data_IF_421835637468
#
_entry.id   IF_421835637468
#
_cell.length_a   1.000
_cell.length_b   1.000
_cell.length_c   1.000
_cell.angle_alpha   90.00
_cell.angle_beta   90.00
_cell.angle_gamma   90.00
#
_symmetry.space_group_name_H-M   'P 1'
#
loop_
_entity.id
_entity.type
_entity.pdbx_description
1 polymer ?
#
# COMPACT_ATOMS: atom_id res chain seq x y z
N UNK A 1 -14.61 6.75 -7.98
CA UNK A 1 -12.89 6.91 -8.22
C UNK A 1 -13.14 8.50 -8.70
N UNK A 2 -12.12 9.24 -7.87
CA UNK A 2 -11.29 10.53 -8.14
C UNK A 2 -10.53 10.05 -9.09
N UNK A 3 -9.97 11.71 -9.54
CA UNK A 3 -8.34 11.13 -10.30
C UNK A 3 -7.21 10.87 -9.54
N UNK A 4 -6.21 10.39 -9.96
CA UNK A 4 -5.31 9.98 -9.64
C UNK A 4 -4.12 11.21 -9.37
N UNK A 5 -4.02 11.83 -8.50
CA UNK A 5 -3.14 13.08 -8.00
C UNK A 5 -3.34 14.16 -8.70
N UNK A 6 -2.79 15.20 -8.63
CA UNK A 6 -3.46 16.59 -8.79
C UNK A 6 -2.47 17.50 -10.05
N UNK A 7 -3.04 17.10 -11.21
CA UNK A 7 -2.16 17.44 -12.57
C UNK A 7 -3.54 17.90 -13.18
N UNK A 8 -2.71 18.84 -14.64
CA UNK A 8 -4.09 18.85 -15.59
C UNK A 8 -4.21 17.48 -16.55
N UNK A 9 -5.48 17.39 -16.94
CA UNK A 9 -5.56 16.06 -17.52
C UNK A 9 -5.50 16.81 -18.84
N UNK A 10 -5.12 16.08 -19.96
CA UNK A 10 -5.57 16.38 -21.69
C UNK A 10 -6.65 15.67 -21.59
N UNK A 11 -7.08 14.40 -21.59
CA UNK A 11 -7.86 13.58 -21.25
C UNK A 11 -9.09 13.67 -20.54
N UNK A 12 -10.35 13.50 -20.58
CA UNK A 12 -11.59 13.51 -19.80
C UNK A 12 -11.22 12.24 -18.86
N UNK A 13 -11.90 12.13 -17.72
CA UNK A 13 -12.05 11.71 -16.42
C UNK A 13 -13.01 11.57 -15.90
N UNK A 14 -14.35 10.37 -16.38
CA UNK A 14 -15.24 10.38 -15.33
C UNK A 14 -15.50 10.26 -13.71
N UNK A 15 -15.63 11.38 -13.17
CA UNK A 15 -15.60 11.30 -11.31
C UNK A 15 -17.37 10.87 -11.47
N UNK A 16 -18.09 10.94 -11.99
CA UNK A 16 -19.39 10.98 -11.23
C UNK A 16 -20.31 10.42 -12.84
N UNK A 17 -21.15 9.19 -12.06
CA UNK A 17 -22.17 8.87 -13.32
C UNK A 17 -23.24 9.31 -13.72
N UNK A 18 -23.18 10.44 -13.09
CA UNK A 18 -24.54 11.74 -14.26
C UNK A 18 -23.92 12.70 -14.80
N UNK A 19 -22.59 12.12 -15.51
CA UNK A 19 -21.64 13.08 -16.73
C UNK A 19 -22.61 12.73 -17.93
N UNK A 20 -23.17 13.81 -18.72
CA UNK A 20 -24.09 14.00 -20.12
C UNK A 20 -23.08 13.31 -21.13
N UNK A 21 -21.59 13.06 -21.09
CA UNK A 21 -20.87 12.71 -21.94
C UNK A 21 -20.78 11.22 -21.68
N UNK A 22 -20.76 10.43 -21.06
CA UNK A 22 -20.48 8.92 -20.80
C UNK A 22 -21.93 8.39 -21.04
N UNK A 23 -22.67 8.98 -20.49
CA UNK A 23 -23.96 8.69 -20.20
C UNK A 23 -24.99 8.51 -21.53
N UNK A 24 -24.41 9.43 -22.49
CA UNK A 24 -25.38 9.59 -23.84
C UNK A 24 -24.26 8.35 -24.56
N UNK A 25 -22.79 8.49 -24.49
CA UNK A 25 -21.74 7.16 -25.15
C UNK A 25 -21.77 5.58 -25.03
N UNK A 26 -22.22 5.25 -23.67
CA UNK A 26 -22.69 4.23 -23.20
C UNK A 26 -23.90 3.77 -23.62
N UNK A 27 -23.98 2.29 -24.59
CA UNK A 27 -25.64 1.52 -24.62
C UNK A 27 -26.13 1.14 -22.69
N UNK A 28 -25.45 0.92 -21.66
CA UNK A 28 -25.90 1.03 -20.30
C UNK A 28 -25.48 2.26 -19.56
N UNK A 29 -27.06 2.28 -19.25
CA UNK A 29 -26.98 3.73 -18.07
C UNK A 29 -25.82 3.75 -16.97
N UNK A 30 -25.62 2.88 -16.60
CA UNK A 30 -24.62 2.38 -14.92
C UNK A 30 -23.26 2.27 -15.59
N UNK A 31 -22.32 3.12 -14.80
CA UNK A 31 -20.83 2.86 -14.75
C UNK A 31 -20.33 1.85 -14.36
N UNK A 32 -19.49 1.30 -14.94
CA UNK A 32 -18.67 0.26 -14.26
C UNK A 32 -17.94 0.79 -13.19
N UNK A 33 -17.82 -0.27 -12.00
CA UNK A 33 -16.87 0.27 -10.78
C UNK A 33 -15.78 -0.97 -10.59
N UNK A 34 -14.54 -0.58 -9.99
CA UNK A 34 -13.07 -1.33 -9.78
C UNK A 34 -13.43 -1.10 -8.76
N UNK A 35 -12.45 -2.11 -8.11
CA UNK A 35 -12.21 -2.01 -6.33
C UNK A 35 -10.51 -2.58 -6.45
N UNK A 36 -9.86 -2.22 -5.14
CA UNK A 36 -8.48 -3.62 -5.21
C UNK A 36 -8.93 -4.16 -4.05
N UNK A 37 -8.61 -5.48 -3.76
CA UNK A 37 -8.02 -6.10 -2.87
C UNK A 37 -6.62 -6.04 -2.15
N UNK A 38 -6.81 -6.90 -0.75
CA UNK A 38 -5.65 -6.66 -0.03
C UNK A 38 -5.56 -7.92 0.98
N UNK A 39 -4.89 -8.52 1.54
CA UNK A 39 -4.87 -9.36 2.58
C UNK A 39 -3.66 -8.92 3.83
N UNK A 40 -4.19 -8.84 4.74
CA UNK A 40 -3.13 -8.55 5.89
C UNK A 40 -3.55 -9.46 6.77
N UNK A 41 -2.35 -9.38 7.70
CA UNK A 41 -2.61 -9.80 9.07
C UNK A 41 -3.43 -8.27 10.21
N UNK A 42 -4.68 -8.63 10.45
CA UNK A 42 -5.50 -7.61 10.65
C UNK A 42 -4.66 -7.78 12.21
N UNK A 43 -4.52 -6.23 12.65
CA UNK A 43 -3.29 -5.78 13.42
C UNK A 43 -3.86 -4.11 14.10
N UNK A 44 -3.74 -4.33 15.67
CA UNK A 44 -4.31 -2.75 16.30
C UNK A 44 -2.68 -2.11 16.54
N UNK A 45 -2.23 -1.25 16.51
CA UNK A 45 -1.24 -0.53 16.96
C UNK A 45 -1.57 0.24 18.42
N UNK A 46 -0.96 -0.12 19.34
CA UNK A 46 -1.54 0.90 21.07
C UNK A 46 0.10 1.58 21.09
N UNK A 47 -0.44 2.49 21.58
CA UNK A 47 1.03 3.55 21.57
C UNK A 47 0.66 3.57 23.21
N UNK A 48 1.45 3.51 24.36
CA UNK A 48 1.50 3.78 25.70
C UNK A 48 3.07 4.74 26.35
N UNK A 49 2.61 5.71 26.91
CA UNK A 49 3.89 6.02 27.84
C UNK A 49 3.80 5.09 29.31
N UNK A 50 4.94 4.74 29.44
CA UNK A 50 5.15 3.80 30.55
C UNK A 50 6.28 3.99 31.31
N UNK A 51 5.99 3.52 32.10
CA UNK A 51 7.31 3.61 33.48
C UNK A 51 8.10 1.99 32.91
N UNK A 52 9.39 1.50 33.00
CA UNK A 52 10.44 1.35 32.85
C UNK A 52 10.24 0.19 33.72
N UNK A 53 9.22 0.22 35.03
CA UNK A 53 8.73 -0.76 35.74
C UNK A 53 7.61 -1.85 35.23
N UNK A 54 6.90 -1.47 34.29
CA UNK A 54 5.91 -2.21 33.64
C UNK A 54 6.21 -3.05 32.28
N UNK A 55 7.67 -2.76 32.04
CA UNK A 55 8.30 -3.04 30.76
C UNK A 55 8.46 -4.36 31.94
N UNK A 56 9.42 -3.78 32.54
CA UNK A 56 10.29 -5.03 33.50
C UNK A 56 8.78 -6.49 33.92
N UNK A 57 7.67 -5.94 34.40
CA UNK A 57 6.58 -6.74 35.30
C UNK A 57 6.14 -7.96 33.65
N UNK A 58 6.43 -7.23 32.73
CA UNK A 58 5.82 -7.94 31.85
C UNK A 58 6.54 -9.19 30.90
N UNK A 59 7.66 -8.89 31.51
CA UNK A 59 9.08 -9.37 31.05
C UNK A 59 9.75 -9.07 30.02
N UNK A 60 9.20 -7.60 29.43
CA UNK A 60 10.25 -7.28 28.75
C UNK A 60 11.48 -6.43 28.42
N UNK A 61 11.99 -6.41 27.69
CA UNK A 61 13.63 -6.17 27.46
C UNK A 61 13.59 -4.21 26.75
N UNK A 62 13.74 -3.59 27.70
CA UNK A 62 13.94 -2.77 26.95
C UNK A 62 14.10 -1.88 25.36
N UNK A 63 13.98 -1.33 24.60
CA UNK A 63 14.20 -1.36 22.85
C UNK A 63 14.08 -2.14 22.18
N UNK A 64 13.67 -3.52 22.55
CA UNK A 64 13.22 -4.96 22.13
C UNK A 64 12.13 -4.83 21.33
N UNK A 65 12.09 -5.52 20.90
CA UNK A 65 10.41 -6.19 20.04
C UNK A 65 10.69 -7.89 20.36
N UNK A 66 9.80 -7.91 21.21
CA UNK A 66 9.20 -9.36 21.89
C UNK A 66 7.81 -9.63 21.46
N UNK A 67 7.80 -10.95 21.90
CA UNK A 67 6.45 -11.67 21.28
C UNK A 67 6.04 -12.24 22.73
N UNK A 68 4.65 -11.44 22.41
CA UNK A 68 3.88 -12.23 24.06
C UNK A 68 2.84 -13.12 23.68
N UNK A 69 2.11 -13.77 24.68
CA UNK A 69 1.01 -14.81 24.33
C UNK A 69 -0.12 -13.90 24.83
N UNK A 70 -0.82 -14.14 24.28
CA UNK A 70 -2.34 -13.81 24.62
C UNK A 70 -2.98 -13.09 25.54
N UNK A 71 -2.72 -14.15 26.95
CA UNK A 71 -2.70 -13.50 27.88
C UNK A 71 -2.10 -12.83 28.71
N UNK A 72 -0.91 -12.65 28.53
CA UNK A 72 0.11 -11.26 28.72
C UNK A 72 -0.07 -10.34 27.74
N UNK A 73 -0.73 -10.52 26.54
CA UNK A 73 -1.21 -8.99 26.08
C UNK A 73 -2.63 -8.59 26.69
N UNK A 74 -3.59 -9.58 27.00
CA UNK A 74 -4.46 -9.08 27.71
C UNK A 74 -4.78 -8.54 29.06
N UNK A 75 -4.06 -9.10 29.48
CA UNK A 75 -2.96 -8.35 31.13
C UNK A 75 -2.66 -7.08 31.06
N UNK A 76 -1.11 -6.79 30.02
CA UNK A 76 -0.77 -5.69 29.65
C UNK A 76 -2.07 -4.23 29.27
N UNK A 77 -2.51 -4.69 27.73
CA UNK A 77 -4.13 -3.87 27.51
C UNK A 77 -4.75 -3.50 28.98
N UNK A 78 -5.04 -4.52 29.76
CA UNK A 78 -6.16 -4.02 30.93
C UNK A 78 -5.65 -2.97 31.86
N UNK A 79 -4.19 -3.09 32.20
CA UNK A 79 -3.54 -2.52 32.84
C UNK A 79 -3.09 -0.89 32.43
N UNK A 80 -2.90 -1.34 31.17
CA UNK A 80 -2.51 0.35 30.16
C UNK A 80 -4.14 1.34 30.55
N UNK A 81 -4.82 0.44 30.40
CA UNK A 81 -6.63 1.32 30.37
C UNK A 81 -6.96 1.67 31.66
N UNK A 82 -6.84 0.71 32.12
CA UNK A 82 -6.88 0.91 33.96
C UNK A 82 -6.06 1.99 34.85
N UNK A 83 -4.89 2.49 33.73
CA UNK A 83 -3.86 3.17 33.81
C UNK A 83 -4.24 4.39 33.36
N UNK A 84 -4.80 4.54 32.44
CA UNK A 84 -5.37 5.84 31.30
C UNK A 84 -3.70 6.15 30.68
N UNK A 85 -2.95 4.57 30.38
CA UNK A 85 -1.30 5.08 29.89
C UNK A 85 -1.53 4.87 28.10
N UNK A 86 -2.63 4.77 27.50
CA UNK A 86 -2.40 4.38 26.01
C UNK A 86 -2.98 5.97 25.62
N UNK A 87 -1.53 6.19 24.93
CA UNK A 87 -1.69 7.88 24.25
C UNK A 87 -2.45 7.46 22.88
N UNK A 88 -2.41 6.19 22.08
CA UNK A 88 -3.06 6.19 20.57
C UNK A 88 -3.42 4.66 20.65
N UNK A 89 -4.94 4.19 19.68
CA UNK A 89 -5.17 3.63 19.10
C UNK A 89 -5.16 3.30 17.74
N UNK A 90 -3.95 3.27 16.83
CA UNK A 90 -4.93 2.69 15.71
C UNK A 90 -5.07 1.84 14.98
N UNK A 91 -5.76 1.33 13.99
CA UNK A 91 -5.72 0.67 13.48
C UNK A 91 -5.05 0.34 12.32
N UNK A 92 -3.78 -0.85 12.54
CA UNK A 92 -2.71 -0.44 12.00
C UNK A 92 -2.64 -1.79 10.89
N UNK A 93 -1.56 -2.70 10.77
CA UNK A 93 -1.41 -3.59 9.48
C UNK A 93 -0.74 -2.85 8.21
N UNK A 94 0.10 -3.52 7.50
CA UNK A 94 0.69 -2.95 6.20
C UNK A 94 -0.38 -2.67 4.92
N UNK A 95 -1.12 -3.69 4.98
CA UNK A 95 -2.06 -4.01 4.10
C UNK A 95 -3.36 -3.04 3.65
N UNK A 96 -3.84 -3.28 5.39
CA UNK A 96 -4.91 -2.85 6.40
C UNK A 96 -4.93 -0.70 5.87
N UNK A 97 -3.42 -0.53 6.35
CA UNK A 97 -2.96 0.98 5.95
C UNK A 97 -2.55 1.49 4.40
N UNK A 98 -2.30 0.87 3.45
CA UNK A 98 -2.54 0.60 2.08
C UNK A 98 -3.70 0.96 1.75
N UNK A 99 -4.84 -0.29 1.84
CA UNK A 99 -6.18 -0.25 1.45
C UNK A 99 -6.78 0.95 2.22
N UNK A 100 -6.86 1.50 3.37
CA UNK A 100 -7.14 2.56 3.97
C UNK A 100 -6.72 4.15 3.50
N UNK A 101 -5.51 4.00 2.95
CA UNK A 101 -5.04 5.22 2.40
C UNK A 101 -5.42 5.52 0.71
N UNK A 102 -5.75 4.48 0.20
CA UNK A 102 -6.17 3.90 -0.99
C UNK A 102 -7.74 4.37 -1.31
N UNK A 103 -8.71 3.95 0.08
CA UNK A 103 -9.97 4.43 -0.10
C UNK A 103 -9.87 5.65 -0.06
N UNK A 104 -9.17 6.43 0.80
CA UNK A 104 -9.20 8.07 1.53
C UNK A 104 -8.75 8.93 -0.32
N UNK A 105 -7.61 8.62 -0.61
CA UNK A 105 -6.82 9.20 -2.15
C UNK A 105 -7.53 9.04 -3.06
N UNK A 106 -8.84 7.69 -3.24
CA UNK A 106 -9.47 7.38 -4.46
C UNK A 106 -10.92 8.13 -4.45
N UNK A 107 -11.05 7.93 -3.03
CA UNK A 107 -13.08 8.05 -2.71
C UNK A 107 -13.84 6.70 -3.56
N UNK A 108 -13.12 5.74 -3.31
CA UNK A 108 -13.70 4.51 -3.77
C UNK A 108 -13.16 2.83 -3.29
N UNK A 109 -13.47 2.01 -3.37
CA UNK A 109 -13.72 0.78 -2.63
C UNK A 109 -12.52 0.28 -2.49
N UNK A 110 -11.86 -0.34 -1.48
CA UNK A 110 -10.89 -1.11 -1.27
C UNK A 110 -11.76 -2.27 -0.51
N UNK A 111 -11.07 -3.85 -0.43
CA UNK A 111 -11.37 -4.62 0.58
C UNK A 111 -10.85 -5.48 0.96
N UNK A 112 -10.87 -5.77 2.06
CA UNK A 112 -9.68 -6.13 3.13
C UNK A 112 -9.99 -7.51 3.45
N UNK A 113 -9.09 -8.53 2.91
CA UNK A 113 -9.27 -9.93 3.32
C UNK A 113 -8.66 -10.31 4.85
N UNK A 114 -8.75 -11.09 5.65
CA UNK A 114 -8.09 -11.36 7.01
C UNK A 114 -9.08 -11.67 7.84
N UNK A 115 -8.60 -11.68 9.41
CA UNK A 115 -9.55 -12.22 10.31
C UNK A 115 -10.18 -10.94 11.16
N UNK A 116 -11.20 -11.16 11.76
CA UNK A 116 -11.92 -10.21 12.79
C UNK A 116 -12.32 -11.12 14.07
N UNK A 117 -11.98 -10.68 15.33
CA UNK A 117 -12.99 -11.20 16.40
C UNK A 117 -14.34 -11.48 16.31
N UNK A 118 -15.03 -12.82 16.50
CA UNK A 118 -16.23 -12.81 16.59
C UNK A 118 -16.97 -11.94 17.81
N UNK A 119 -16.18 -12.19 18.77
CA UNK A 119 -17.23 -11.34 20.42
C UNK A 119 -16.59 -9.81 20.38
N UNK A 120 -16.88 -9.00 19.75
CA UNK A 120 -16.75 -7.72 19.59
C UNK A 120 -17.10 -6.83 20.46
N UNK A 121 -16.58 -6.26 21.52
CA UNK A 121 -16.87 -5.50 22.82
C UNK A 121 -16.39 -4.16 22.33
N UNK A 122 -18.05 -3.44 22.84
CA UNK A 122 -17.51 -1.65 22.75
C UNK A 122 -16.69 -1.21 23.61
N UNK A 123 -15.67 -0.52 22.83
CA UNK A 123 -14.34 0.06 23.31
C UNK A 123 -13.04 -1.04 23.63
N UNK A 124 -13.14 -2.17 22.61
CA UNK A 124 -12.20 -3.34 22.57
C UNK A 124 -11.56 -2.56 21.48
N UNK A 125 -10.29 -2.98 21.04
CA UNK A 125 -9.42 -3.17 20.04
C UNK A 125 -9.76 -3.26 18.65
N UNK A 126 -10.92 -4.40 18.46
CA UNK A 126 -11.59 -4.96 17.39
C UNK A 126 -12.48 -3.65 16.91
N UNK A 127 -13.44 -3.76 18.19
CA UNK A 127 -14.13 -2.43 17.74
C UNK A 127 -13.86 -0.98 17.39
N UNK A 128 -12.34 -0.73 17.87
CA UNK A 128 -11.49 0.81 17.35
C UNK A 128 -11.12 0.32 16.01
N UNK A 129 -10.81 -0.97 15.92
CA UNK A 129 -9.99 -1.10 14.52
C UNK A 129 -11.27 -0.69 13.47
N UNK A 130 -12.78 -1.20 13.50
CA UNK A 130 -13.73 -0.84 12.97
C UNK A 130 -14.15 0.36 12.73
N UNK A 131 -13.92 1.29 14.30
CA UNK A 131 -14.13 2.82 14.13
C UNK A 131 -13.23 3.48 13.57
N UNK A 132 -12.08 3.27 13.29
CA UNK A 132 -10.65 3.83 13.03
C UNK A 132 -10.32 3.72 11.52
N UNK A 133 -11.12 2.50 10.77
CA UNK A 133 -10.87 2.02 9.60
C UNK A 133 -11.81 2.88 8.62
N UNK A 134 -11.33 3.48 7.38
CA UNK A 134 -12.30 4.10 6.27
C UNK A 134 -13.35 3.80 6.08
N UNK A 135 -14.33 4.40 5.67
CA UNK A 135 -15.57 4.11 5.49
C UNK A 135 -15.83 4.03 4.30
N UNK A 136 -14.43 3.82 3.05
CA UNK A 136 -14.90 2.94 1.82
C UNK A 136 -14.18 1.62 1.53
N UNK A 137 -13.52 1.11 2.94
CA UNK A 137 -12.89 -0.08 2.95
C UNK A 137 -13.74 -1.17 3.48
N UNK A 138 -13.78 -2.04 2.75
CA UNK A 138 -14.75 -2.85 3.01
C UNK A 138 -14.39 -3.96 3.64
N UNK A 139 -15.11 -4.06 4.98
CA UNK A 139 -14.64 -5.25 5.97
C UNK A 139 -15.61 -6.42 5.91
N UNK A 140 -16.55 -6.26 5.41
CA UNK A 140 -17.57 -7.38 5.49
C UNK A 140 -16.89 -8.39 5.12
N UNK A 141 -15.64 -8.88 4.43
CA UNK A 141 -15.45 -10.08 3.79
C UNK A 141 -13.70 -10.58 4.98
N UNK A 142 -13.81 -9.80 6.10
CA UNK A 142 -13.41 -10.65 7.19
C UNK A 142 -13.65 -12.16 7.67
N UNK A 143 -12.66 -12.60 8.07
CA UNK A 143 -13.34 -14.15 8.51
C UNK A 143 -13.30 -13.88 10.05
N UNK A 144 -14.30 -14.50 10.73
CA UNK A 144 -14.61 -14.23 11.66
C UNK A 144 -13.56 -15.30 12.90
N UNK A 145 -12.68 -15.23 13.66
CA UNK A 145 -12.40 -16.18 14.73
C UNK A 145 -12.77 -15.80 16.05
N UNK A 146 -12.60 -17.29 17.01
CA UNK A 146 -12.58 -17.06 18.13
C UNK A 146 -11.46 -16.99 19.15
N UNK A 147 -10.96 -15.65 19.25
CA UNK A 147 -9.85 -15.36 19.88
C UNK A 147 -9.67 -13.69 19.19
N UNK A 148 -8.60 -13.01 19.76
CA UNK A 148 -8.06 -11.50 19.55
C UNK A 148 -7.44 -11.46 18.14
N UNK A 149 -7.75 -10.51 17.58
CA UNK A 149 -6.83 -9.84 16.66
C UNK A 149 -5.25 -9.80 17.10
N UNK A 150 -4.42 -9.74 15.85
CA UNK A 150 -3.19 -8.99 16.07
C UNK A 150 -2.80 -7.69 17.02
N UNK A 151 -2.06 -7.50 18.21
CA UNK A 151 -1.67 -6.32 18.62
C UNK A 151 -0.02 -6.01 19.03
N UNK A 152 0.07 -5.05 18.06
CA UNK A 152 1.07 -4.45 18.52
C UNK A 152 1.22 -2.86 19.72
N UNK A 153 1.82 -3.76 21.21
CA UNK A 153 2.17 -2.69 21.90
C UNK A 153 3.79 -1.80 21.50
N UNK A 154 3.86 -0.46 21.77
CA UNK A 154 4.56 0.33 21.33
C UNK A 154 4.65 1.21 22.74
N UNK A 155 5.76 0.44 23.61
CA UNK A 155 5.63 1.15 25.08
C UNK A 155 7.00 1.88 25.15
N UNK A 156 6.36 3.18 25.95
CA UNK A 156 7.44 4.61 24.95
C UNK A 156 7.82 5.02 26.54
N UNK A 157 8.86 4.98 26.75
CA UNK A 157 9.81 5.28 28.38
C UNK A 157 10.15 6.63 28.18
N UNK A 158 10.13 7.23 29.66
CA UNK A 158 10.38 8.87 29.22
C UNK A 158 11.43 9.66 28.78
N UNK A 159 12.34 9.01 28.60
CA UNK A 159 14.08 8.86 27.87
C UNK A 159 13.43 8.54 26.49
N UNK A 160 12.01 8.39 25.60
CA UNK A 160 11.95 8.25 24.49
C UNK A 160 12.04 6.37 23.73
N UNK A 161 12.63 5.82 24.15
CA UNK A 161 13.03 4.66 24.33
C UNK A 161 12.06 3.98 23.66
N UNK A 162 11.97 3.05 22.76
CA UNK A 162 10.48 1.95 22.23
C UNK A 162 11.07 0.63 22.31
N UNK A 163 9.57 0.07 23.42
CA UNK A 163 9.63 -1.33 23.30
C UNK A 163 8.36 -1.56 22.32
N UNK A 164 8.41 -2.94 21.75
CA UNK A 164 7.56 -3.47 21.04
C UNK A 164 7.52 -4.99 21.93
N UNK A 165 5.40 -5.23 22.72
CA UNK A 165 5.63 -6.34 22.61
C UNK A 165 4.80 -6.47 21.79
N UNK A 166 4.65 -7.90 21.22
CA UNK A 166 3.72 -8.56 20.20
C UNK A 166 2.95 -9.50 19.86
N UNK A 167 1.53 -9.45 20.26
CA UNK A 167 0.63 -10.93 20.17
C UNK A 167 0.10 -10.62 19.11
N UNK A 168 0.54 -12.14 18.39
CA UNK A 168 -0.43 -12.47 17.06
C UNK A 168 -1.62 -12.89 17.12
N UNK A 169 -2.15 -13.07 17.94
CA UNK A 169 -3.46 -13.93 18.63
C UNK A 169 -3.85 -14.67 17.22
N UNK A 170 -4.85 -14.51 16.77
CA UNK A 170 -5.49 -15.29 15.87
C UNK A 170 -5.20 -14.66 14.59
N UNK A 171 -4.60 -13.74 14.24
CA UNK A 171 -4.11 -13.04 12.68
C UNK A 171 -3.59 -13.51 11.72
N UNK A 172 -2.85 -14.99 12.01
CA UNK A 172 -2.85 -15.57 10.82
C UNK A 172 -3.92 -16.83 10.44
N UNK A 173 -4.89 -16.89 10.82
CA UNK A 173 -5.78 -18.11 10.83
C UNK A 173 -6.82 -17.71 9.41
N UNK A 174 -6.38 -17.01 8.62
CA UNK A 174 -7.01 -16.85 7.85
C UNK A 174 -7.20 -18.13 6.76
N UNK A 175 -8.55 -18.37 6.58
CA UNK A 175 -8.50 -20.13 5.54
C UNK A 175 -8.48 -19.61 4.30
N UNK A 176 -8.11 -20.73 3.50
CA UNK A 176 -8.37 -20.39 1.90
C UNK A 176 -9.92 -20.50 1.46
N UNK A 177 -10.67 -20.92 2.17
CA UNK A 177 -11.89 -21.49 2.17
C UNK A 177 -12.85 -19.76 2.11
N UNK A 178 -12.11 -19.12 3.16
CA UNK A 178 -12.87 -17.50 3.28
C UNK A 178 -12.05 -16.68 2.09
N UNK A 179 -11.62 -17.25 0.86
CA UNK A 179 -11.52 -15.99 -0.10
C UNK A 179 -12.35 -16.02 -0.94
N UNK A 180 -12.89 -14.86 -1.11
CA UNK A 180 -14.81 -14.74 -2.18
C UNK A 180 -14.46 -14.90 -3.13
N UNK A 181 -14.03 -15.98 -4.10
CA UNK A 181 -13.58 -15.43 -5.50
C UNK A 181 -14.37 -14.32 -6.51
N UNK A 182 -15.39 -14.34 -6.67
CA UNK A 182 -16.59 -13.08 -7.11
C UNK A 182 -15.98 -12.07 -6.93
N UNK A 183 -14.97 -11.84 -6.09
CA UNK A 183 -14.42 -10.40 -5.76
C UNK A 183 -13.44 -9.78 -6.46
N UNK A 184 -12.63 -11.24 -7.15
CA UNK A 184 -11.76 -10.58 -8.31
C UNK A 184 -11.98 -10.29 -9.86
N UNK A 185 -12.97 -10.68 -9.99
CA UNK A 185 -13.87 -10.48 -11.20
C UNK A 185 -13.54 -8.81 -11.89
N UNK A 186 -13.81 -7.94 -11.21
CA UNK A 186 -13.43 -6.50 -10.69
C UNK A 186 -12.88 -5.94 -10.28
N UNK A 187 -11.72 -7.07 -9.89
CA UNK A 187 -10.34 -6.01 -8.99
C UNK A 187 -9.61 -5.66 -9.75
N UNK A 188 -8.99 -4.33 -9.41
CA UNK A 188 -7.60 -3.41 -10.28
C UNK A 188 -6.23 -4.37 -9.79
N UNK A 189 -6.37 -5.05 -8.55
CA UNK A 189 -5.15 -4.79 -8.30
C UNK A 189 -5.56 -6.34 -6.83
N UNK A 190 -4.36 -7.21 -6.39
CA UNK A 190 -4.43 -8.26 -5.84
C UNK A 190 -3.43 -7.67 -4.67
N UNK A 191 -3.22 -6.98 -3.39
CA UNK A 191 -1.97 -6.44 -2.62
C UNK A 191 -2.14 -6.99 -1.28
N UNK A 192 -0.77 -7.75 -1.30
CA UNK A 192 0.16 -8.60 -0.11
C UNK A 192 1.31 -8.24 0.44
N UNK A 193 2.14 -8.58 1.65
CA UNK A 193 2.81 -8.26 1.92
C UNK A 193 3.52 -9.55 2.45
N UNK A 194 5.03 -9.29 2.37
CA UNK A 194 6.20 -10.39 2.92
C UNK A 194 5.50 -10.96 3.81
N UNK A 195 5.04 -10.34 5.07
CA UNK A 195 4.62 -10.90 6.42
C UNK A 195 3.69 -11.93 6.38
N UNK A 196 2.79 -11.66 5.17
CA UNK A 196 1.70 -13.45 5.06
C UNK A 196 2.48 -14.98 5.11
N UNK A 197 3.62 -14.34 4.81
CA UNK A 197 4.27 -15.83 4.76
C UNK A 197 5.28 -16.09 6.39
N UNK A 198 5.68 -14.76 7.48
CA UNK A 198 5.67 -15.24 8.56
C UNK A 198 4.74 -15.82 9.70
N UNK A 199 4.38 -17.00 9.72
CA UNK A 199 3.41 -17.80 10.31
C UNK A 199 3.88 -18.73 10.58
N UNK A 200 3.48 -19.18 11.87
CA UNK A 200 3.74 -20.71 12.84
C UNK A 200 3.01 -21.82 11.64
N UNK A 201 4.44 -23.22 11.77
CA UNK A 201 3.95 -24.54 11.03
C UNK A 201 2.78 -24.71 11.44
N UNK A 202 1.52 -24.78 10.51
CA UNK A 202 0.18 -25.21 10.38
C UNK A 202 -0.94 -23.94 9.88
N UNK A 203 -0.64 -22.92 10.37
CA UNK A 203 -1.30 -21.67 10.32
C UNK A 203 -1.60 -21.73 8.79
N UNK A 204 -3.37 -21.10 8.73
CA UNK A 204 -3.46 -21.34 7.26
C UNK A 204 -3.69 -20.34 6.00
N UNK A 205 -2.95 -18.96 6.98
CA UNK A 205 -2.99 -18.05 5.96
C UNK A 205 -1.38 -17.80 5.12
N UNK A 206 -0.67 -18.79 4.44
CA UNK A 206 -0.17 -18.92 3.70
C UNK A 206 -0.96 -19.68 2.21
N UNK A 207 -1.34 -20.31 2.51
CA UNK A 207 -2.60 -21.34 1.97
C UNK A 207 -3.72 -20.61 1.09
N UNK A 208 -4.39 -19.67 2.08
CA UNK A 208 -5.04 -18.55 2.10
C UNK A 208 -4.20 -17.55 1.09
N UNK A 209 -3.33 -17.22 1.02
CA UNK A 209 -2.63 -16.22 0.35
C UNK A 209 -2.48 -16.92 -0.96
N UNK A 210 -2.47 -17.97 -1.01
CA UNK A 210 -1.85 -18.42 -2.65
C UNK A 210 -3.43 -18.83 -3.34
N UNK A 211 -4.50 -19.24 -2.99
CA UNK A 211 -5.63 -19.39 -3.16
C UNK A 211 -5.91 -18.08 -3.66
N UNK A 212 -5.66 -17.11 -3.17
CA UNK A 212 -6.39 -15.42 -3.72
C UNK A 212 -5.55 -15.08 -5.23
N UNK A 213 -3.85 -15.58 -4.98
CA UNK A 213 -3.16 -15.82 -6.27
C UNK A 213 -3.32 -16.24 -7.28
N UNK A 214 -4.02 -17.31 -7.21
CA UNK A 214 -4.88 -18.21 -8.10
C UNK A 214 -5.97 -17.88 -8.91
N UNK A 215 -6.82 -17.16 -7.72
CA UNK A 215 -7.80 -16.66 -8.43
C UNK A 215 -7.78 -15.32 -8.97
N UNK A 216 -6.46 -14.29 -8.83
CA UNK A 216 -6.02 -12.79 -9.37
C UNK A 216 -5.42 -13.69 -11.23
N UNK A 217 -4.69 -14.92 -10.81
CA UNK A 217 -3.98 -15.10 -11.98
C UNK A 217 -5.72 -15.71 -12.75
N UNK A 218 -6.32 -16.20 -12.29
CA UNK A 218 -7.50 -16.68 -13.26
C UNK A 218 -8.33 -15.28 -13.66
N UNK A 219 -8.32 -14.31 -13.13
CA UNK A 219 -8.73 -13.25 -13.51
C UNK A 219 -8.06 -11.88 -14.12
N UNK A 220 -6.80 -12.24 -14.40
CA UNK A 220 -6.06 -11.21 -15.12
C UNK A 220 -5.42 -10.22 -14.20
N UNK A 221 -5.78 -10.13 -12.89
CA UNK A 221 -5.53 -9.27 -11.65
C UNK A 221 -4.17 -9.24 -11.19
N UNK A 222 -3.62 -7.88 -11.55
CA UNK A 222 -2.28 -8.04 -11.10
C UNK A 222 -1.58 -8.43 -9.77
N UNK A 223 -1.27 -8.69 -9.30
CA UNK A 223 -0.50 -8.80 -7.80
C UNK A 223 0.78 -8.47 -7.02
N UNK A 224 0.45 -7.36 -6.27
CA UNK A 224 1.18 -6.44 -5.62
C UNK A 224 1.73 -7.06 -4.36
N UNK A 225 3.17 -7.21 -4.42
CA UNK A 225 4.05 -7.48 -2.97
C UNK A 225 4.80 -6.17 -2.69
N UNK A 226 4.49 -5.83 -1.38
CA UNK A 226 4.92 -5.20 -0.51
C UNK A 226 6.05 -5.85 0.48
N UNK A 227 7.46 -5.56 0.42
CA UNK A 227 8.52 -6.91 1.06
C UNK A 227 8.71 -6.48 2.63
N UNK A 228 8.09 -5.02 3.68
CA UNK A 228 7.63 -5.73 5.01
C UNK A 228 9.16 -4.80 5.43
N UNK A 229 10.22 -5.67 5.43
CA UNK A 229 11.20 -5.70 6.53
C UNK A 229 12.40 -5.87 5.60
N UNK A 230 13.57 -5.49 6.03
CA UNK A 230 14.77 -5.99 5.36
C UNK A 230 15.16 -7.69 5.80
N UNK A 231 14.69 -7.62 7.39
CA UNK A 231 14.89 -8.54 8.00
C UNK A 231 13.96 -9.86 7.46
N UNK A 232 12.88 -10.12 7.16
CA UNK A 232 12.02 -10.72 6.58
C UNK A 232 12.64 -11.58 5.08
N UNK A 233 13.22 -10.61 3.99
CA UNK A 233 14.43 -11.20 2.93
C UNK A 233 15.44 -11.32 2.91
N UNK A 234 15.97 -11.01 3.79
CA UNK A 234 17.47 -11.41 3.73
C UNK A 234 17.82 -12.89 4.27
N UNK A 235 16.82 -13.21 4.93
CA UNK A 235 16.76 -14.89 5.53
C UNK A 235 16.63 -15.51 3.94
N UNK A 236 15.87 -15.54 3.10
CA UNK A 236 16.11 -16.32 1.72
C UNK A 236 15.88 -15.77 0.89
N UNK A 237 16.93 -14.64 0.38
CA UNK A 237 16.43 -14.00 -0.58
C UNK A 237 16.23 -14.66 -2.36
N UNK A 238 17.06 -15.67 -1.99
CA UNK A 238 16.53 -16.60 -3.35
C UNK A 238 14.61 -17.53 -3.26
N UNK A 239 14.15 -17.83 -2.57
CA UNK A 239 12.88 -17.92 -2.10
C UNK A 239 12.34 -16.33 -2.81
N UNK A 240 12.32 -15.34 -2.27
CA UNK A 240 11.74 -14.02 -2.55
C UNK A 240 12.37 -13.73 -4.21
N UNK A 241 13.04 -13.97 -4.75
CA UNK A 241 13.25 -13.75 -6.13
C UNK A 241 12.48 -14.93 -6.52
N UNK A 242 12.07 -16.14 -6.58
CA UNK A 242 11.29 -16.88 -7.31
C UNK A 242 9.94 -16.58 -7.48
N UNK A 243 9.36 -16.67 -5.69
CA UNK A 243 7.88 -15.86 -5.76
C UNK A 243 8.20 -14.74 -6.60
N UNK A 244 8.29 -14.04 -6.61
CA UNK A 244 8.11 -12.31 -7.41
C UNK A 244 8.11 -12.78 -8.55
N UNK A 245 9.50 -13.56 -9.59
CA UNK A 245 8.79 -14.64 -10.86
C UNK A 245 7.84 -15.29 -10.89
N UNK A 246 7.42 -15.97 -10.22
CA UNK A 246 6.15 -17.01 -10.47
C UNK A 246 5.07 -15.85 -10.10
N UNK A 247 4.67 -15.27 -9.26
CA UNK A 247 3.37 -14.95 -8.99
C UNK A 247 3.21 -12.80 -8.73
N UNK A 248 4.17 -12.28 -8.82
CA UNK A 248 4.30 -10.49 -8.76
C UNK A 248 3.78 -9.75 -9.63
N UNK A 249 3.39 -9.04 -9.81
CA UNK A 249 3.29 -8.09 -10.98
C UNK A 249 4.00 -6.76 -10.45
N UNK A 250 3.95 -6.41 -9.96
CA UNK A 250 4.67 -4.91 -9.20
C UNK A 250 5.15 -5.11 -7.41
N UNK A 251 6.28 -4.87 -7.37
CA UNK A 251 7.05 -5.03 -6.10
C UNK A 251 7.32 -3.63 -5.46
N UNK A 252 6.73 -3.50 -4.30
CA UNK A 252 7.04 -2.22 -3.64
C UNK A 252 8.18 -2.60 -2.03
N UNK A 253 9.06 -1.76 -2.32
CA UNK A 253 10.41 -2.34 -1.44
C UNK A 253 11.41 -0.50 -0.91
N UNK A 254 11.69 -0.26 -0.02
CA UNK A 254 12.42 0.74 0.36
C UNK A 254 13.86 0.33 0.09
N UNK A 255 14.87 1.06 0.79
CA UNK A 255 16.36 0.84 -0.21
C UNK A 255 16.82 -0.76 0.56
N UNK A 256 16.87 -0.42 1.65
CA UNK A 256 17.54 -1.65 2.83
C UNK A 256 16.96 -3.02 2.32
N UNK A 257 15.84 -3.02 2.33
CA UNK A 257 14.88 -4.03 1.82
C UNK A 257 15.48 -4.72 0.11
N UNK A 258 15.49 -3.78 -0.71
CA UNK A 258 16.00 -3.53 -1.87
C UNK A 258 17.41 -4.26 -2.19
N UNK A 259 18.36 -3.89 -1.06
CA UNK A 259 19.46 -4.38 -0.84
C UNK A 259 19.63 -5.98 -0.64
N UNK A 260 18.63 -6.18 -0.08
CA UNK A 260 18.75 -7.28 0.93
C UNK A 260 18.07 -8.52 -0.21
N UNK A 261 17.25 -8.16 -0.89
CA UNK A 261 16.62 -8.54 -2.21
C UNK A 261 17.48 -9.02 -3.03
N UNK A 262 18.18 -8.19 -3.40
CA UNK A 262 19.35 -8.14 -5.05
C UNK A 262 20.72 -8.07 -4.94
N UNK A 263 21.13 -7.34 -3.50
CA UNK A 263 22.35 -7.51 -3.60
C UNK A 263 22.89 -6.24 -3.71
N UNK A 264 22.16 -5.41 -4.37
CA UNK A 264 22.56 -4.03 -5.07
C UNK A 264 22.26 -2.28 -3.92
N UNK A 265 23.23 -1.96 -3.52
CA UNK A 265 23.26 -0.97 -2.57
C UNK A 265 22.28 0.37 -3.84
N UNK A 266 22.66 0.19 -4.58
CA UNK A 266 22.52 1.53 -5.05
C UNK A 266 20.81 1.23 -5.60
N UNK A 267 19.88 1.75 -5.27
CA UNK A 267 18.10 1.75 -5.43
C UNK A 267 17.42 1.59 -6.96
N UNK A 268 18.50 2.30 -7.66
CA UNK A 268 18.46 2.49 -9.13
C UNK A 268 19.03 1.10 -9.76
N UNK A 269 19.78 0.79 -9.25
CA UNK A 269 20.51 -0.98 -9.74
C UNK A 269 19.09 -2.12 -9.14
N UNK A 270 19.43 -1.88 -7.67
CA UNK A 270 18.41 -3.22 -6.94
C UNK A 270 16.78 -3.05 -8.18
N UNK A 271 16.08 -1.64 -8.47
CA UNK A 271 15.23 -1.54 -9.27
C UNK A 271 15.31 -2.60 -10.76
N UNK A 272 15.98 -2.06 -10.93
CA UNK A 272 16.15 -2.34 -12.50
C UNK A 272 16.68 -3.90 -12.40
N UNK A 273 17.48 -4.75 -11.33
CA UNK A 273 17.54 -6.14 -11.24
C UNK A 273 16.13 -6.55 -10.83
N UNK A 274 15.63 -6.02 -10.28
CA UNK A 274 13.99 -6.63 -9.91
C UNK A 274 13.37 -6.55 -10.59
N UNK A 275 13.40 -6.24 -11.79
CA UNK A 275 12.67 -6.04 -13.49
C UNK A 275 12.60 -7.29 -14.01
N UNK A 276 13.69 -8.08 -13.44
CA UNK A 276 13.89 -9.32 -14.21
C UNK A 276 12.74 -10.60 -13.35
N UNK A 277 12.32 -10.08 -12.45
CA UNK A 277 11.21 -10.98 -11.80
C UNK A 277 9.83 -10.58 -11.98
N UNK A 278 9.17 -8.67 -12.26
CA UNK A 278 8.07 -7.90 -11.95
C UNK A 278 8.11 -7.63 -12.99
N UNK A 279 7.24 -6.59 -13.44
CA UNK A 279 6.71 -5.56 -14.64
C UNK A 279 7.08 -4.71 -14.08
N UNK A 280 7.31 -4.06 -12.50
CA UNK A 280 6.83 -2.60 -12.37
C UNK A 280 7.64 -2.46 -10.61
N UNK A 281 8.41 -1.77 -9.96
CA UNK A 281 9.08 -1.68 -9.23
C UNK A 281 8.87 -0.34 -8.77
N UNK A 282 8.32 -0.32 -7.32
CA UNK A 282 8.44 1.16 -6.64
C UNK A 282 9.48 1.05 -5.42
N UNK A 283 10.52 1.52 -5.50
CA UNK A 283 11.46 1.64 -4.54
C UNK A 283 11.35 2.89 -3.87
N UNK A 284 11.28 3.12 -2.77
CA UNK A 284 11.57 4.61 -2.08
C UNK A 284 12.72 4.69 -1.08
N UNK A 285 13.24 5.81 -1.05
CA UNK A 285 14.66 5.75 -0.67
C UNK A 285 14.79 6.90 0.19
N UNK A 286 14.08 6.66 1.57
CA UNK A 286 14.28 7.93 2.50
C UNK A 286 14.39 9.20 1.83
N UNK A 287 15.42 9.97 2.69
CA UNK A 287 15.96 10.96 1.86
C UNK A 287 16.12 11.48 0.41
N UNK A 288 17.14 10.48 -0.20
CA UNK A 288 16.81 10.82 -1.79
C UNK A 288 15.67 10.57 -2.66
N UNK A 289 14.30 10.01 -1.84
CA UNK A 289 13.24 10.27 -2.37
C UNK A 289 12.48 8.72 -2.67
N UNK A 290 12.34 8.86 -4.19
CA UNK A 290 11.92 7.42 -4.33
C UNK A 290 11.91 7.09 -6.14
N UNK A 291 12.17 5.95 -6.40
CA UNK A 291 12.59 5.22 -7.72
C UNK A 291 10.98 4.76 -8.16
N UNK A 292 11.13 4.99 -9.39
CA UNK A 292 10.02 3.38 -10.13
C UNK A 292 11.14 3.10 -11.94
N UNK A 293 10.47 1.83 -11.40
CA UNK A 293 11.50 1.15 -12.76
C UNK A 293 10.02 0.44 -13.22
N UNK A 294 10.33 -0.09 -14.89
CA UNK A 294 9.02 -0.65 -15.14
C UNK A 294 9.29 -1.02 -16.86
N UNK A 295 8.89 -1.44 -17.12
CA UNK A 295 8.52 -1.89 -19.09
C UNK A 295 7.93 -0.56 -19.49
N UNK A 296 7.88 -0.33 -20.70
CA UNK A 296 6.96 0.40 -21.60
C UNK A 296 6.86 -0.51 -23.40
N UNK A 297 6.10 -0.31 -24.09
CA UNK A 297 6.41 -0.76 -25.40
C UNK A 297 7.01 0.27 -26.05
N UNK A 298 8.05 -0.17 -27.20
CA UNK A 298 9.42 1.00 -27.60
C UNK A 298 8.58 2.12 -28.27
N UNK A 299 7.45 1.56 -29.43
CA UNK A 299 6.63 2.16 -29.56
C UNK A 299 5.84 3.10 -29.72
N UNK A 300 5.33 3.59 -28.06
CA UNK A 300 4.66 3.94 -27.32
C UNK A 300 5.35 4.98 -26.49
N UNK A 301 7.38 4.50 -26.21
CA UNK A 301 7.84 5.70 -25.00
C UNK A 301 7.64 7.07 -25.43
N UNK A 302 7.54 7.59 -24.62
CA UNK A 302 8.11 8.95 -25.05
C UNK A 302 9.10 9.93 -23.93
N UNK A 303 9.73 10.74 -24.64
CA UNK A 303 10.95 10.94 -24.20
C UNK A 303 10.61 12.58 -22.70
N UNK A 304 11.14 12.26 -22.04
CA UNK A 304 11.42 13.57 -20.98
C UNK A 304 11.50 15.17 -21.49
N UNK A 305 10.73 15.76 -21.08
CA UNK A 305 11.55 17.10 -21.25
C UNK A 305 12.14 17.51 -20.02
N UNK A 306 12.59 16.86 -19.02
CA UNK A 306 13.53 17.50 -17.68
C UNK A 306 14.77 17.01 -18.19
N UNK A 307 15.77 17.87 -16.94
CA UNK A 307 17.17 17.39 -17.77
C UNK A 307 17.68 15.74 -17.54
N UNK A 308 18.10 15.19 -17.82
CA UNK A 308 18.58 13.87 -17.93
C UNK A 308 19.57 13.58 -16.96
N UNK A 309 19.21 12.83 -16.09
CA UNK A 309 19.94 12.74 -14.49
C UNK A 309 20.80 11.62 -14.87
N UNK A 310 22.16 11.69 -14.31
CA UNK A 310 23.58 10.87 -14.38
C UNK A 310 22.76 9.89 -13.32
N UNK A 311 22.97 8.72 -13.19
CA UNK A 311 23.51 7.20 -12.50
C UNK A 311 24.46 6.14 -13.21
N UNK A 312 23.95 4.97 -11.78
CA UNK A 312 24.95 3.46 -12.31
C UNK A 312 23.57 3.32 -13.71
N UNK A 313 22.74 3.59 -13.92
CA UNK A 313 22.28 3.53 -15.54
C UNK A 313 22.30 5.23 -16.12
N UNK A 314 23.25 5.20 -17.23
CA UNK A 314 22.98 6.64 -17.72
C UNK A 314 21.96 7.12 -18.54
N UNK A 315 21.23 8.46 -17.96
CA UNK A 315 20.31 9.08 -18.47
C UNK A 315 19.06 8.29 -18.44
N UNK A 316 18.64 7.50 -16.86
CA UNK A 316 18.17 6.66 -16.84
C UNK A 316 16.60 6.93 -16.62
N UNK A 317 16.25 8.57 -16.83
CA UNK A 317 14.68 9.20 -16.76
C UNK A 317 14.85 9.39 -18.53
N UNK A 318 15.60 9.12 -19.41
CA UNK A 318 15.14 9.49 -20.54
C UNK A 318 13.83 9.48 -21.03
N UNK A 319 13.25 8.00 -20.72
CA UNK A 319 11.73 8.09 -20.97
C UNK A 319 10.63 8.16 -20.05
N UNK A 320 11.54 8.52 -18.93
CA UNK A 320 9.73 8.70 -17.86
C UNK A 320 8.72 9.21 -18.03
N UNK A 321 8.18 9.66 -19.10
CA UNK A 321 7.32 10.42 -19.54
C UNK A 321 6.39 9.14 -19.86
N UNK A 322 6.85 7.79 -20.48
CA UNK A 322 6.35 6.32 -21.04
C UNK A 322 5.25 5.79 -19.95
N UNK A 323 4.56 4.76 -20.22
CA UNK A 323 3.59 4.56 -18.90
C UNK A 323 3.98 2.92 -18.87
N UNK A 324 4.09 2.80 -17.77
CA UNK A 324 3.75 1.52 -17.18
C UNK A 324 3.22 0.30 -18.15
N UNK A 325 3.50 -0.54 -18.37
CA UNK A 325 3.23 -1.98 -19.11
C UNK A 325 3.16 -3.00 -19.00
N UNK A 326 2.69 -4.29 -18.64
CA UNK A 326 3.30 -5.38 -18.55
C UNK A 326 3.89 -5.97 -19.12
N UNK A 327 4.83 -6.45 -19.32
CA UNK A 327 6.43 -6.79 -20.01
C UNK A 327 5.99 -7.99 -21.29
N UNK A 328 4.97 -9.32 -20.25
CA UNK A 328 4.50 -10.10 -21.50
C UNK A 328 3.66 -9.86 -22.35
N UNK A 329 3.02 -8.75 -21.88
CA UNK A 329 1.67 -8.18 -22.96
C UNK A 329 2.86 -6.51 -24.24
N UNK A 330 3.88 -6.64 -24.34
CA UNK A 330 4.27 -5.88 -24.86
C UNK A 330 5.10 -6.59 -26.06
N UNK A 331 5.15 -6.10 -27.27
CA UNK A 331 5.86 -6.82 -28.32
C UNK A 331 7.58 -6.25 -28.42
N UNK A 332 7.75 -5.07 -28.12
CA UNK A 332 9.12 -4.73 -28.02
C UNK A 332 9.24 -4.20 -26.50
N UNK A 333 9.33 -4.84 -24.76
CA UNK A 333 9.57 -3.91 -23.94
C UNK A 333 11.01 -3.61 -23.73
N UNK A 334 10.50 -1.96 -23.53
CA UNK A 334 11.61 -1.24 -23.42
C UNK A 334 11.84 -0.96 -21.95
N UNK A 335 12.66 -1.12 -21.06
CA UNK A 335 12.88 -1.10 -19.65
C UNK A 335 12.78 0.95 -19.35
N UNK A 336 12.50 1.28 -18.28
CA UNK A 336 12.34 2.67 -18.08
C UNK A 336 12.54 3.03 -16.68
N UNK A 337 12.83 4.44 -16.10
CA UNK A 337 12.49 4.41 -15.23
C UNK A 337 12.82 5.66 -14.79
N UNK A 338 12.26 6.12 -13.23
CA UNK A 338 11.65 7.37 -13.20
C UNK A 338 12.23 7.79 -11.31
N UNK A 339 12.92 9.34 -11.20
CA UNK A 339 13.33 9.37 -10.14
C UNK A 339 12.60 10.54 -9.63
N UNK A 340 12.13 11.08 -8.08
CA UNK A 340 11.80 11.74 -7.66
C UNK A 340 12.16 12.35 -6.14
N UNK A 341 13.23 13.67 -6.14
CA UNK A 341 13.23 13.96 -4.71
C UNK A 341 11.97 13.93 -3.74
N UNK A 342 12.46 14.44 -2.23
CA UNK A 342 11.19 14.26 -1.83
C UNK A 342 10.01 15.63 -1.91
N UNK A 343 9.16 16.04 -1.87
CA UNK A 343 8.40 16.68 -1.51
C UNK A 343 8.97 18.29 -1.10
N UNK A 344 9.20 19.29 -1.61
CA UNK A 344 9.32 20.47 -0.86
C UNK A 344 10.72 20.62 0.01
N UNK A 345 11.30 19.28 -0.62
CA UNK A 345 13.21 19.12 0.44
C UNK A 345 13.04 18.31 1.40
N UNK A 346 11.57 17.71 1.74
CA UNK A 346 11.25 16.79 2.54
C UNK A 346 10.77 17.61 3.60
N UNK A 347 10.37 17.27 5.26
CA UNK A 347 9.37 17.60 5.84
C UNK A 347 10.81 17.95 7.10
N UNK A 348 10.73 19.30 7.76
CA UNK A 348 11.33 19.52 8.68
C UNK A 348 11.57 18.73 9.70
N UNK A 349 9.89 18.59 10.05
CA UNK A 349 10.22 17.33 11.49
C UNK A 349 9.17 16.38 10.65
N UNK A 350 10.09 14.96 10.70
CA UNK A 350 9.58 13.57 11.10
C UNK A 350 8.65 13.47 11.87
N UNK A 351 7.28 13.26 11.70
CA UNK A 351 6.68 12.88 13.08
C UNK A 351 6.56 11.33 12.74
N UNK A 352 6.36 10.57 11.53
CA UNK A 352 5.91 9.06 11.47
C UNK A 352 6.97 8.83 9.94
N UNK A 353 7.62 7.76 10.22
CA UNK A 353 8.48 7.03 8.90
C UNK A 353 7.68 6.15 8.62
N UNK A 354 6.53 5.14 9.65
CA UNK A 354 5.94 4.03 9.25
C UNK A 354 4.47 4.50 8.27
N UNK A 355 4.49 3.67 7.71
CA UNK A 355 3.09 3.64 6.36
C UNK A 355 3.66 4.55 5.15
N UNK A 356 4.99 5.50 5.29
CA UNK A 356 5.43 6.37 4.15
C UNK A 356 5.46 5.83 2.79
N UNK A 357 5.89 4.58 3.08
CA UNK A 357 6.01 3.86 1.52
C UNK A 357 4.87 3.21 1.38
N UNK A 358 3.87 2.76 2.31
CA UNK A 358 2.09 2.10 1.73
C UNK A 358 1.68 3.46 1.68
N UNK A 359 1.78 4.71 1.88
CA UNK A 359 0.95 5.86 1.05
C UNK A 359 1.53 5.74 -0.24
N UNK A 360 3.20 5.47 -0.22
CA UNK A 360 3.67 5.57 -1.71
C UNK A 360 3.09 4.52 -2.64
N UNK A 361 2.69 3.46 -1.92
CA UNK A 361 2.26 2.35 -3.04
C UNK A 361 0.46 2.27 -3.02
N UNK A 362 -0.60 2.98 -2.23
CA UNK A 362 -1.86 3.58 -2.25
C UNK A 362 -2.05 4.72 -3.80
N UNK A 363 -1.03 5.49 -3.81
CA UNK A 363 -1.42 6.60 -4.68
C UNK A 363 -0.37 5.62 -6.22
N UNK A 364 0.24 4.99 -6.15
CA UNK A 364 0.42 3.75 -7.15
C UNK A 364 -0.65 3.00 -7.72
N UNK A 365 -1.50 2.13 -6.48
CA UNK A 365 -3.06 1.87 -6.46
C UNK A 365 -3.79 2.28 -7.46
N UNK A 366 -4.17 3.41 -6.51
CA UNK A 366 -4.82 4.04 -7.46
C UNK A 366 -4.55 4.80 -8.92
N UNK A 367 -3.90 5.32 -8.92
CA UNK A 367 -3.57 5.27 -10.27
C UNK A 367 -3.32 4.02 -11.37
N UNK A 368 -3.09 2.97 -10.50
CA UNK A 368 -3.61 1.41 -11.56
C UNK A 368 -5.00 1.28 -11.92
N UNK A 369 -5.74 1.42 -10.63
CA UNK A 369 -7.10 1.32 -10.52
C UNK A 369 -7.85 2.63 -11.29
N UNK A 370 -7.36 3.33 -11.24
CA UNK A 370 -7.61 4.29 -12.57
C UNK A 370 -7.39 4.33 -13.63
N UNK A 371 -6.61 3.32 -14.30
CA UNK A 371 -6.33 3.06 -15.81
C UNK A 371 -7.70 1.81 -15.49
N UNK A 372 -7.98 0.73 -15.25
CA UNK A 372 -9.01 0.46 -15.29
C UNK A 372 -10.24 0.38 -14.84
N UNK A 373 -10.58 1.52 -14.20
CA UNK A 373 -11.85 1.99 -14.67
C UNK A 373 -11.90 2.84 -15.54
N UNK A 374 -11.08 3.55 -16.27
CA UNK A 374 -11.26 4.64 -17.54
C UNK A 374 -11.38 3.70 -18.82
N UNK A 375 -10.77 2.65 -18.26
CA UNK A 375 -10.88 1.33 -19.03
C UNK A 375 -11.61 0.61 -19.23
N UNK A 376 -12.66 0.44 -18.28
CA UNK A 376 -13.71 -0.20 -18.50
C UNK A 376 -15.01 1.24 -19.11
N UNK A 377 -15.36 2.40 -18.67
CA UNK A 377 -16.02 3.28 -18.61
C UNK A 377 -15.57 3.92 -20.12
N UNK A 378 -14.23 4.07 -20.48
CA UNK A 378 -13.94 4.65 -22.24
C UNK A 378 -13.79 4.04 -23.02
N UNK A 379 -13.60 2.74 -23.29
CA UNK A 379 -12.76 1.73 -23.83
C UNK A 379 -12.00 2.55 -25.01
N UNK A 380 -12.71 3.15 -25.73
CA UNK A 380 -12.26 3.78 -27.08
C UNK A 380 -11.46 4.84 -26.79
N UNK A 381 -10.88 4.96 -25.89
CA UNK A 381 -9.82 6.28 -25.05
C UNK A 381 -8.89 5.64 -26.17
N UNK A 382 -8.21 7.00 -26.54
CA UNK A 382 -6.55 6.61 -27.10
C UNK A 382 -5.42 6.08 -25.93
N UNK A 383 -5.95 6.39 -24.30
CA UNK A 383 -5.28 6.00 -23.12
C UNK A 383 -5.19 4.38 -23.29
N UNK A 384 -6.13 3.43 -24.32
CA UNK A 384 -5.97 1.83 -24.04
C UNK A 384 -5.41 1.15 -25.38
N UNK A 385 -4.68 1.93 -26.19
CA UNK A 385 -3.90 1.67 -27.52
C UNK A 385 -2.71 0.78 -27.04
N UNK A 386 -2.62 0.39 -25.63
CA UNK A 386 -1.04 -0.50 -25.27
C UNK A 386 -1.89 -1.06 -23.90
N UNK A 387 -1.61 -2.26 -23.64
CA UNK A 387 -1.33 -2.99 -22.05
C UNK A 387 -1.06 -2.10 -20.78
N UNK A 388 -1.67 -0.83 -20.85
CA UNK A 388 -0.37 -0.28 -19.30
C UNK A 388 -0.98 -0.78 -18.06
N UNK A 389 -0.35 -0.89 -17.10
CA UNK A 389 -0.47 -0.97 -15.61
C UNK A 389 -0.92 0.29 -15.16
N UNK A 390 -0.94 1.48 -15.56
CA UNK A 390 -1.05 2.45 -15.18
C UNK A 390 -1.77 3.53 -16.00
N UNK A 391 -2.57 4.69 -15.37
CA UNK A 391 -3.18 5.57 -16.24
C UNK A 391 -2.15 6.60 -16.31
N UNK A 392 -1.10 6.75 -15.58
CA UNK A 392 0.29 8.16 -16.05
C UNK A 392 1.44 7.44 -15.72
N UNK A 393 1.57 8.23 -16.69
CA UNK A 393 3.63 7.73 -17.14
C UNK A 393 4.46 7.72 -15.65
N UNK A 394 5.86 7.30 -15.53
CA UNK A 394 6.15 6.67 -14.29
C UNK A 394 6.55 8.05 -13.73
N UNK A 395 7.10 9.31 -14.55
CA UNK A 395 7.16 10.31 -13.59
C UNK A 395 6.36 11.29 -12.28
N UNK A 396 4.93 10.79 -13.04
CA UNK A 396 3.50 11.42 -12.67
C UNK A 396 3.09 10.73 -11.72
N UNK A 397 3.45 9.21 -11.84
CA UNK A 397 3.01 8.08 -10.69
C UNK A 397 4.03 8.36 -9.89
N UNK A 398 5.54 8.18 -9.84
CA UNK A 398 6.44 9.81 -8.72
C UNK A 398 5.72 10.60 -7.95
N UNK A 399 5.53 11.43 -8.84
CA UNK A 399 4.79 12.61 -8.14
C UNK A 399 3.86 12.70 -6.91
N UNK A 400 3.03 11.81 -7.36
CA UNK A 400 1.81 11.36 -6.51
C UNK A 400 2.17 10.46 -5.63
N UNK A 401 3.21 9.50 -5.96
CA UNK A 401 3.51 8.72 -4.65
C UNK A 401 4.35 9.54 -3.63
N UNK A 402 5.36 10.04 -3.93
CA UNK A 402 6.34 11.17 -3.20
C UNK A 402 5.33 11.72 -2.52
N UNK A 403 3.89 12.85 -2.96
CA UNK A 403 3.53 13.91 -2.32
C UNK A 403 2.19 13.00 -1.14
N UNK A 404 1.92 11.53 -1.61
CA UNK A 404 1.11 11.03 -0.92
C UNK A 404 2.14 10.19 0.74
N UNK A 405 3.64 9.80 0.71
CA UNK A 405 4.52 9.64 1.59
C UNK A 405 4.84 11.01 2.25
N UNK A 406 4.94 12.18 1.62
CA UNK A 406 5.10 13.32 2.60
C UNK A 406 3.96 13.48 3.51
N UNK A 407 2.81 13.58 3.17
CA UNK A 407 1.36 13.84 3.93
C UNK A 407 1.50 12.58 5.11
N UNK A 408 2.01 11.68 4.98
CA UNK A 408 2.70 10.72 5.85
C UNK A 408 3.39 10.85 6.60
N UNK A 409 4.81 11.46 6.77
CA UNK A 409 5.70 12.02 7.26
C UNK A 409 5.59 12.95 7.90
N UNK A 410 4.45 14.15 7.57
CA UNK A 410 4.24 15.12 8.53
C UNK A 410 3.08 15.00 10.34
N UNK A 411 2.31 13.80 9.68
CA UNK A 411 1.48 13.35 10.78
C UNK A 411 2.13 11.92 11.65
N UNK A 412 1.33 11.91 12.75
CA UNK A 412 1.61 10.76 14.02
C UNK A 412 0.90 9.38 13.26
N UNK A 413 -0.26 9.26 12.31
CA UNK A 413 -0.57 8.31 12.08
C UNK A 413 -0.29 7.79 10.40
N UNK A 414 -0.11 6.10 10.44
CA UNK A 414 0.13 5.71 9.33
C UNK A 414 -0.91 5.79 8.13
N UNK A 415 -2.09 6.08 8.87
CA UNK A 415 -3.28 6.43 8.38
C UNK A 415 -4.02 7.42 7.76
N UNK A 416 -4.08 8.01 6.16
CA UNK A 416 -4.26 9.46 5.60
C UNK A 416 -5.49 9.24 6.69
N UNK A 417 -6.53 10.88 6.63
CA UNK A 417 -7.73 10.78 7.47
C UNK A 417 -8.69 12.25 6.42
N UNK A 418 -7.13 12.19 5.38
CA UNK A 418 -7.78 13.17 4.31
C UNK A 418 -7.37 12.64 2.88
N UNK A 419 -8.13 13.09 1.83
CA UNK A 419 -7.30 13.48 0.49
C UNK A 419 -6.34 14.16 0.57
N UNK A 420 -5.59 14.58 -0.82
CA UNK A 420 -4.75 15.28 -1.00
C UNK A 420 -5.35 16.61 -1.28
N UNK A 421 -4.91 17.75 -0.45
CA UNK A 421 -5.90 19.24 -0.80
C UNK A 421 -5.76 19.42 -2.32
N UNK A 422 -7.11 19.59 -2.98
CA UNK A 422 -6.98 20.24 -4.61
C UNK A 422 -6.73 21.51 -4.27
N UNK A 423 -5.85 21.63 -5.49
CA UNK A 423 -5.21 22.84 -5.39
C UNK A 423 -6.20 23.84 -5.63
N UNK A 424 -6.22 24.89 -4.83
CA UNK A 424 -6.71 26.03 -4.62
C UNK A 424 -7.97 26.70 -5.03
N UNK A 425 -8.69 25.89 -4.33
CA UNK A 425 -10.48 26.81 -4.67
C UNK A 425 -10.56 28.24 -5.30
N UNK A 426 -9.11 28.36 -6.46
CA UNK A 426 -9.26 29.84 -6.82
C UNK A 426 -10.39 30.35 -7.73
N UNK A 427 -11.44 29.78 -7.82
CA UNK A 427 -12.87 29.51 -8.03
C UNK A 427 -13.91 29.82 -6.70
N UNK A 428 -13.53 29.23 -5.61
CA UNK A 428 -14.31 29.23 -4.28
C UNK A 428 -13.54 30.28 -3.59
N UNK A 429 -12.58 30.89 -3.37
CA UNK A 429 -11.46 32.21 -3.04
C UNK A 429 -12.77 33.24 -3.29
N UNK A 430 -12.99 33.45 -4.37
CA UNK A 430 -14.05 34.50 -4.65
C UNK A 430 -15.39 34.71 -4.21
N UNK A 431 -16.00 33.39 -4.23
CA UNK A 431 -17.21 33.17 -3.57
C UNK A 431 -16.95 33.18 -1.99
N UNK A 432 -16.29 33.20 -1.31
CA UNK A 432 -16.14 32.92 0.27
C UNK A 432 -15.42 34.07 0.95
N UNK A 433 -15.10 35.22 -0.24
CA UNK A 433 -14.70 36.23 0.24
C UNK A 433 -15.47 37.46 0.00
N UNK A 434 -17.29 36.85 -0.34
CA UNK A 434 -18.26 37.84 -0.26
C UNK A 434 -19.12 37.29 0.63
#
# INVERSE_FOLDING_TARGET
>A
MKFPGQRKSKHYFPVHARDPLVSQSQTSKKMSRTHIIGIDQTLVDIEARVDSSVIEKFGLSKGHSLVIDDQAAENLYNELKEQELITNEFAGGTIGNTLHNFSVLADDKSVLLGVMSADIRIGSYGYRYLCNTSSRMDLNYLQGVDGAIGRCFTLITEDGERTFAISEGQMNQLRAESIPEKIFKKASALVLTAYLVRCKDGDPMPEATMQAIEYAKKYDVPVVLTLGTRFVIQDDPEYWQDFLKQHVSVVAMNEDEAEALTGEKDPLAAADKALDWVDLVLCTAGPIGLFMAGYTEDAAKRETSLPLLPGCIAEFNRYEFSRPAIKSACENPTKVYSHIAPYMGGPEKIKNTNGAGDAALSALLHDMAANKYHKENVPNSSKHQHPYLTYSSFSQVCKYSNRASYEVLVQHSPRLSRGLPEKEDSLEEAYWER
#
